data_IF_236433608847
#
_entry.id   IF_236433608847
#
_cell.length_a   1.000
_cell.length_b   1.000
_cell.length_c   1.000
_cell.angle_alpha   90.00
_cell.angle_beta   90.00
_cell.angle_gamma   90.00
#
_symmetry.space_group_name_H-M   'P 1'
#
loop_
_entity.id
_entity.type
_entity.pdbx_description
1 polymer ?
#
# COMPACT_ATOMS: atom_id res chain seq x y z
N UNK A 1 27.89 0.85 -25.93
CA UNK A 1 27.34 1.39 -26.95
C UNK A 1 25.67 0.87 -26.46
N UNK A 2 24.66 1.90 -26.82
CA UNK A 2 23.42 1.07 -25.94
C UNK A 2 22.31 0.60 -26.89
N UNK A 3 21.73 -0.52 -27.01
CA UNK A 3 20.89 -0.85 -28.26
C UNK A 3 19.90 -0.54 -28.33
N UNK A 4 19.72 0.56 -27.86
CA UNK A 4 18.50 1.37 -27.49
C UNK A 4 17.85 2.04 -29.15
N UNK A 5 18.62 1.98 -30.00
CA UNK A 5 18.60 2.57 -31.42
C UNK A 5 18.17 1.18 -31.85
N UNK A 6 18.25 0.11 -31.77
CA UNK A 6 17.68 -0.76 -32.74
C UNK A 6 15.97 -1.30 -32.38
N UNK A 7 15.79 -0.97 -30.89
CA UNK A 7 14.56 -1.71 -30.80
C UNK A 7 13.08 -0.46 -30.84
N UNK A 8 12.48 -1.20 -31.92
CA UNK A 8 11.07 -0.34 -32.06
C UNK A 8 10.06 0.29 -30.77
N UNK A 9 9.37 1.28 -30.92
CA UNK A 9 8.29 1.36 -29.69
C UNK A 9 7.73 0.33 -29.17
N UNK A 10 7.49 -0.72 -30.20
CA UNK A 10 6.13 -1.29 -30.09
C UNK A 10 7.12 -2.60 -28.88
N UNK A 11 8.15 -2.69 -29.58
CA UNK A 11 8.94 -4.03 -29.24
C UNK A 11 9.63 -3.10 -27.23
N UNK A 12 9.77 -2.36 -28.13
CA UNK A 12 9.91 -1.85 -26.45
C UNK A 12 9.01 -1.73 -24.98
N UNK A 13 7.39 -1.57 -25.45
CA UNK A 13 6.67 -2.11 -24.67
C UNK A 13 6.44 -3.52 -24.23
N UNK A 14 6.92 -4.40 -25.33
CA UNK A 14 6.53 -6.21 -24.70
C UNK A 14 7.81 -6.03 -23.71
N UNK A 15 9.04 -5.42 -24.22
CA UNK A 15 9.72 -5.81 -23.30
C UNK A 15 9.92 -5.42 -21.84
N UNK A 16 9.39 -4.11 -21.83
CA UNK A 16 9.40 -3.48 -20.86
C UNK A 16 7.81 -4.13 -19.50
N UNK A 17 6.71 -4.66 -20.51
CA UNK A 17 5.73 -5.37 -19.83
C UNK A 17 6.36 -6.67 -19.32
N UNK A 18 7.02 -7.41 -20.14
CA UNK A 18 7.68 -8.61 -19.25
C UNK A 18 8.68 -8.19 -18.78
N UNK A 19 9.57 -7.06 -18.53
CA UNK A 19 10.65 -7.41 -17.66
C UNK A 19 10.29 -6.47 -16.26
N UNK A 20 9.27 -6.23 -16.70
CA UNK A 20 7.86 -5.70 -15.35
C UNK A 20 7.65 -6.45 -14.56
N UNK A 21 6.83 -7.61 -15.46
CA UNK A 21 6.09 -8.70 -14.94
C UNK A 21 7.02 -10.09 -14.19
N UNK A 22 8.34 -10.41 -14.94
CA UNK A 22 8.87 -11.38 -14.29
C UNK A 22 10.69 -11.14 -14.75
N UNK A 23 11.29 -11.80 -14.16
CA UNK A 23 12.77 -12.08 -13.82
C UNK A 23 13.46 -11.80 -15.21
N UNK A 24 14.17 -11.09 -15.35
CA UNK A 24 14.91 -10.70 -17.46
C UNK A 24 15.16 -11.83 -18.03
N UNK A 25 15.57 -12.90 -17.19
CA UNK A 25 15.28 -14.29 -17.78
C UNK A 25 14.47 -14.86 -18.62
N UNK A 26 13.26 -15.25 -17.18
CA UNK A 26 12.38 -15.66 -17.22
C UNK A 26 11.59 -14.48 -18.75
N UNK A 27 11.63 -13.54 -18.56
CA UNK A 27 11.24 -12.40 -19.65
C UNK A 27 11.45 -13.19 -21.12
N UNK A 28 12.94 -13.32 -21.40
CA UNK A 28 13.64 -13.82 -22.44
C UNK A 28 12.98 -14.95 -22.82
N UNK A 29 12.77 -15.63 -21.91
CA UNK A 29 12.54 -17.30 -22.23
C UNK A 29 10.79 -17.13 -22.91
N UNK A 30 10.05 -16.18 -22.31
CA UNK A 30 8.57 -16.36 -22.66
C UNK A 30 8.11 -15.36 -23.63
N UNK A 31 9.38 -14.69 -23.92
CA UNK A 31 8.78 -13.49 -25.14
C UNK A 31 9.31 -14.24 -26.38
N UNK A 32 10.39 -15.65 -26.30
CA UNK A 32 10.70 -16.31 -27.65
C UNK A 32 9.47 -17.18 -27.94
N UNK A 33 9.34 -17.74 -26.55
CA UNK A 33 7.78 -18.69 -26.73
C UNK A 33 7.22 -18.57 -27.26
N UNK A 34 6.14 -16.98 -26.57
CA UNK A 34 4.91 -16.55 -26.73
C UNK A 34 5.14 -15.60 -28.06
N UNK A 35 5.81 -14.78 -28.38
CA UNK A 35 5.88 -13.93 -29.54
C UNK A 35 7.22 -14.19 -31.01
N UNK A 36 7.97 -15.65 -30.53
CA UNK A 36 8.80 -15.63 -31.72
C UNK A 36 9.99 -14.12 -31.29
N UNK A 37 10.10 -13.58 -30.16
CA UNK A 37 11.10 -12.38 -30.11
C UNK A 37 12.13 -12.76 -28.98
N UNK A 38 12.95 -12.92 -30.04
CA UNK A 38 14.36 -13.68 -29.37
C UNK A 38 15.02 -12.15 -29.02
N UNK A 39 15.65 -12.57 -27.64
CA UNK A 39 16.60 -11.01 -26.75
C UNK A 39 17.00 -12.00 -25.60
N UNK A 40 17.98 -11.40 -25.55
CA UNK A 40 18.96 -12.04 -23.94
C UNK A 40 18.27 -10.83 -23.03
N UNK A 41 18.30 -11.22 -21.60
CA UNK A 41 17.81 -11.22 -20.47
C UNK A 41 18.48 -9.40 -20.36
N UNK A 42 19.78 -9.30 -20.64
CA UNK A 42 20.89 -7.95 -20.37
C UNK A 42 19.85 -6.69 -21.37
N UNK A 43 19.27 -7.44 -22.57
CA UNK A 43 18.83 -6.05 -23.15
C UNK A 43 16.95 -5.94 -22.72
N UNK A 44 16.63 -6.71 -22.08
CA UNK A 44 15.56 -6.15 -21.37
C UNK A 44 15.61 -5.53 -20.34
N UNK A 45 16.94 -5.74 -19.47
CA UNK A 45 17.39 -5.08 -18.33
C UNK A 45 17.40 -3.75 -18.41
N UNK A 46 18.39 -3.40 -19.95
CA UNK A 46 19.17 -2.34 -20.34
C UNK A 46 17.47 -1.03 -21.00
N UNK A 47 16.50 -2.00 -21.19
CA UNK A 47 15.36 -1.55 -21.91
C UNK A 47 14.24 -0.76 -20.41
N UNK A 48 14.10 -1.72 -19.65
CA UNK A 48 13.15 -1.78 -18.33
C UNK A 48 13.72 -0.19 -18.14
N UNK A 49 15.43 0.14 -18.04
CA UNK A 49 16.01 0.91 -16.95
C UNK A 49 15.81 1.98 -17.81
N UNK A 50 15.96 2.48 -18.69
CA UNK A 50 15.77 3.40 -19.41
C UNK A 50 14.04 3.56 -19.65
N UNK A 51 13.37 2.81 -20.01
CA UNK A 51 12.01 3.18 -20.17
C UNK A 51 11.56 3.48 -18.65
N UNK A 52 12.10 3.27 -17.45
CA UNK A 52 12.41 3.57 -16.40
C UNK A 52 11.96 5.06 -16.21
N UNK A 53 13.18 5.67 -16.62
CA UNK A 53 13.80 6.68 -16.74
C UNK A 53 12.85 7.58 -17.99
N UNK A 54 12.31 7.52 -18.72
CA UNK A 54 11.47 8.70 -19.30
C UNK A 54 9.84 8.29 -18.93
N UNK A 55 9.76 7.15 -18.28
CA UNK A 55 8.24 7.15 -17.63
C UNK A 55 8.35 8.08 -16.29
N UNK A 56 9.57 8.05 -16.00
CA UNK A 56 9.36 9.33 -14.42
C UNK A 56 9.42 10.59 -15.01
N UNK A 57 10.02 10.60 -15.57
CA UNK A 57 9.77 12.09 -16.73
C UNK A 57 8.54 12.39 -16.94
N UNK A 58 8.11 11.88 -17.77
CA UNK A 58 6.11 11.67 -17.97
C UNK A 58 5.45 11.64 -17.28
N UNK A 59 5.76 11.23 -16.12
CA UNK A 59 4.69 11.04 -15.04
C UNK A 59 4.85 12.48 -14.26
N UNK A 60 6.26 12.83 -14.13
CA UNK A 60 6.53 14.43 -13.62
C UNK A 60 5.59 15.38 -14.55
N UNK A 61 5.94 15.25 -15.95
CA UNK A 61 5.47 16.40 -16.48
C UNK A 61 4.06 16.45 -17.21
N UNK A 62 4.01 15.62 -18.22
CA UNK A 62 3.09 15.28 -18.55
C UNK A 62 0.92 15.93 -17.97
N UNK A 63 0.41 16.77 -18.50
CA UNK A 63 -0.93 17.18 -17.71
C UNK A 63 -1.61 15.60 -17.88
N UNK A 64 -1.74 15.00 -18.83
CA UNK A 64 -2.48 14.14 -18.39
C UNK A 64 -2.35 13.01 -17.55
N UNK A 65 -1.48 12.72 -16.76
CA UNK A 65 -1.00 11.89 -15.72
C UNK A 65 -1.78 12.52 -14.84
N UNK A 66 -2.82 11.51 -14.17
CA UNK A 66 -4.00 11.41 -13.38
C UNK A 66 -5.37 12.43 -13.80
N UNK A 67 -5.30 12.51 -15.36
CA UNK A 67 -6.94 12.96 -15.33
C UNK A 67 -7.93 12.01 -15.39
N UNK A 68 -7.18 10.63 -15.59
CA UNK A 68 -8.45 9.42 -15.37
C UNK A 68 -8.66 9.52 -14.05
N UNK A 69 -8.07 9.69 -12.90
CA UNK A 69 -8.23 9.98 -11.37
C UNK A 69 -9.07 11.39 -11.25
N UNK A 70 -8.25 12.74 -11.75
CA UNK A 70 -9.74 13.50 -11.44
C UNK A 70 -10.79 13.01 -11.74
N UNK A 71 -11.42 12.93 -12.88
CA UNK A 71 -12.32 12.55 -13.61
C UNK A 71 -13.25 11.29 -13.05
N UNK A 72 -12.71 10.65 -12.57
CA UNK A 72 -13.34 9.23 -11.68
C UNK A 72 -14.31 9.96 -10.34
N UNK A 73 -15.66 9.33 -10.22
CA UNK A 73 -16.25 9.64 -9.17
C UNK A 73 -15.83 8.52 -7.27
N UNK A 74 -16.23 8.88 -6.45
CA UNK A 74 -16.15 8.00 -5.15
C UNK A 74 -15.21 8.84 -4.40
N UNK A 75 -15.42 8.17 -3.47
CA UNK A 75 -14.25 9.02 -2.25
C UNK A 75 -12.72 8.33 -2.16
N UNK A 76 -11.77 9.65 -2.37
CA UNK A 76 -10.39 9.48 -2.47
C UNK A 76 -9.67 8.76 -0.74
N UNK A 77 -8.98 7.56 -1.54
CA UNK A 77 -8.26 7.38 -0.27
C UNK A 77 -6.88 7.29 -1.18
N UNK A 78 -5.73 7.74 0.53
CA UNK A 78 -4.61 7.04 0.12
C UNK A 78 -4.02 5.95 1.05
N UNK A 79 -3.96 4.74 0.34
CA UNK A 79 -3.04 3.71 1.32
C UNK A 79 -1.90 3.68 1.12
N UNK A 80 -0.95 3.71 2.64
CA UNK A 80 0.71 3.55 2.32
C UNK A 80 0.89 2.59 3.58
N UNK A 81 2.34 1.88 3.42
CA UNK A 81 2.96 0.95 3.67
C UNK A 81 4.34 0.84 3.41
N UNK A 82 5.21 0.35 4.08
CA UNK A 82 6.59 -0.52 3.77
C UNK A 82 6.85 -1.80 3.24
N UNK A 83 7.78 -2.22 2.61
CA UNK A 83 8.18 -3.46 2.57
C UNK A 83 9.48 -3.49 2.10
N UNK A 84 9.97 -4.38 2.34
CA UNK A 84 11.46 -4.62 2.41
C UNK A 84 12.17 -5.41 1.59
N UNK A 85 12.90 -4.63 0.89
CA UNK A 85 13.51 -5.31 -0.73
C UNK A 85 15.26 -5.65 0.14
N UNK A 86 15.03 -6.56 -0.67
CA UNK A 86 16.78 -7.13 -0.69
C UNK A 86 17.82 -6.67 -1.49
N UNK A 87 18.70 -5.28 -1.10
CA UNK A 87 19.48 -4.90 -2.06
C UNK A 87 21.27 -5.41 -1.66
N UNK A 88 21.62 -4.61 -2.41
CA UNK A 88 23.55 -5.39 -2.35
C UNK A 88 23.71 -4.35 -0.80
N UNK A 89 23.61 -3.48 -0.99
CA UNK A 89 23.60 -2.81 0.67
C UNK A 89 22.92 -3.09 1.76
N UNK A 90 22.25 -4.21 1.95
CA UNK A 90 21.53 -4.91 2.49
C UNK A 90 19.75 -4.66 2.55
N UNK A 91 19.21 -5.48 3.08
CA UNK A 91 17.76 -4.97 3.85
C UNK A 91 17.62 -3.27 3.77
N UNK A 92 16.64 -2.78 2.51
CA UNK A 92 16.13 -1.72 2.58
C UNK A 92 14.42 -1.67 2.12
N UNK A 93 13.77 -0.52 3.59
CA UNK A 93 12.41 -0.61 3.13
C UNK A 93 12.01 0.47 1.58
N UNK A 94 11.13 -0.36 0.94
CA UNK A 94 10.67 0.35 0.12
C UNK A 94 9.31 0.89 1.00
N UNK A 95 9.10 2.03 0.56
CA UNK A 95 7.44 2.33 0.55
C UNK A 95 6.77 2.96 -0.46
N UNK A 96 5.33 2.07 -0.16
CA UNK A 96 4.44 2.56 -1.36
C UNK A 96 3.47 3.46 -0.58
N UNK A 97 2.80 4.24 -1.73
CA UNK A 97 1.58 4.90 -1.32
C UNK A 97 0.48 4.53 -2.92
N UNK A 98 -1.35 4.43 -2.42
CA UNK A 98 -1.50 4.22 -3.45
C UNK A 98 -2.83 5.20 -3.65
N UNK A 99 -2.70 6.02 -4.08
CA UNK A 99 -4.07 6.67 -4.60
C UNK A 99 -5.20 6.47 -4.90
N UNK A 100 -6.36 5.64 -4.52
CA UNK A 100 -7.61 5.63 -5.05
C UNK A 100 -8.66 6.05 -4.73
N UNK A 101 -9.59 6.39 -6.07
CA UNK A 101 -11.13 6.71 -5.93
C UNK A 101 -11.65 5.27 -5.85
N UNK A 102 -12.91 5.21 -5.20
CA UNK A 102 -13.68 4.34 -4.58
C UNK A 102 -15.39 4.81 -4.38
N UNK A 103 -16.46 4.05 -4.85
CA UNK A 103 -17.81 4.08 -4.51
C UNK A 103 -17.85 3.55 -3.11
N UNK A 104 -18.71 4.20 -2.53
CA UNK A 104 -19.26 3.80 -1.00
C UNK A 104 -19.88 2.46 -1.23
N UNK A 105 -19.30 1.33 -0.50
CA UNK A 105 -19.97 -0.23 -0.15
C UNK A 105 -21.11 -0.10 0.47
N UNK A 106 -21.74 -0.89 1.02
CA UNK A 106 -23.09 -1.26 1.65
C UNK A 106 -22.69 -0.12 3.16
N UNK A 107 -23.72 0.38 3.91
CA UNK A 107 -23.80 0.63 4.81
C UNK A 107 -23.27 -0.70 5.89
N UNK A 108 -23.02 -0.84 6.92
CA UNK A 108 -22.43 -1.59 7.85
C UNK A 108 -22.26 -1.48 9.56
N UNK A 109 -22.79 -2.17 10.48
CA UNK A 109 -22.24 -2.21 11.46
C UNK A 109 -21.11 -2.95 11.90
N UNK A 110 -20.45 -2.71 13.16
CA UNK A 110 -19.37 -3.75 13.74
C UNK A 110 -19.34 -5.22 13.64
N UNK A 111 -20.62 -5.66 13.60
CA UNK A 111 -21.54 -6.84 13.97
C UNK A 111 -21.02 -7.46 12.17
N UNK A 112 -21.10 -6.92 10.92
CA UNK A 112 -21.14 -7.29 9.84
C UNK A 112 -20.14 -6.87 9.00
N UNK A 113 -19.00 -6.08 9.54
CA UNK A 113 -17.90 -5.38 9.49
C UNK A 113 -16.98 -6.53 8.18
N UNK A 114 -17.07 -7.67 8.58
CA UNK A 114 -16.37 -9.20 8.02
C UNK A 114 -16.91 -9.70 6.42
N UNK A 115 -17.87 -9.48 6.33
CA UNK A 115 -19.22 -9.81 5.23
C UNK A 115 -19.55 -8.65 4.32
N UNK A 116 -19.36 -7.78 4.76
CA UNK A 116 -19.41 -6.45 3.56
C UNK A 116 -18.22 -6.73 2.46
N UNK A 117 -18.47 -6.33 1.14
CA UNK A 117 -17.74 -6.43 0.19
C UNK A 117 -18.11 -4.81 -0.35
N UNK A 118 -16.52 -4.62 -0.41
CA UNK A 118 -16.27 -2.70 -0.73
C UNK A 118 -16.34 -3.25 -2.54
N UNK A 119 -16.54 -2.12 -3.26
CA UNK A 119 -16.25 -1.70 -4.92
C UNK A 119 -14.93 -1.78 -5.01
N UNK A 120 -14.40 -2.26 -6.51
CA UNK A 120 -13.35 -2.01 -6.82
C UNK A 120 -13.25 -0.80 -7.00
N UNK A 121 -11.73 -0.21 -6.92
CA UNK A 121 -11.52 1.24 -6.87
C UNK A 121 -11.46 1.71 -8.65
N UNK A 122 -12.52 2.95 -8.89
CA UNK A 122 -12.63 3.23 -10.46
C UNK A 122 -11.30 3.58 -10.72
N UNK A 123 -10.53 4.34 -9.93
CA UNK A 123 -9.32 4.54 -10.89
C UNK A 123 -8.47 4.89 -9.21
N UNK A 124 -6.92 4.53 -9.99
CA UNK A 124 -5.89 4.08 -8.76
C UNK A 124 -4.49 4.28 -9.43
N UNK A 125 -3.43 5.21 -8.45
CA UNK A 125 -2.13 5.44 -8.75
C UNK A 125 -1.77 5.04 -7.69
N UNK A 126 -0.23 4.42 -7.89
CA UNK A 126 0.54 3.57 -7.05
C UNK A 126 1.88 4.59 -7.68
N UNK A 127 2.24 4.37 -6.84
CA UNK A 127 3.77 5.34 -6.40
C UNK A 127 4.87 4.16 -5.39
N UNK A 128 6.04 4.18 -5.69
CA UNK A 128 6.61 2.94 -4.74
C UNK A 128 8.60 3.93 -4.55
N UNK A 129 8.99 3.69 -3.47
CA UNK A 129 10.92 4.26 -3.75
C UNK A 129 11.46 3.57 -2.07
N UNK A 130 12.57 3.36 -2.53
CA UNK A 130 13.19 3.05 -1.34
C UNK A 130 14.19 4.44 -1.03
N UNK A 131 13.31 5.06 -0.08
CA UNK A 131 13.97 6.58 0.55
C UNK A 131 13.48 6.32 2.00
N UNK A 132 14.10 7.90 2.49
CA UNK A 132 13.32 8.43 4.23
C UNK A 132 12.26 8.35 3.97
N UNK A 133 11.63 8.53 5.11
CA UNK A 133 10.01 9.09 5.05
C UNK A 133 9.75 10.82 4.85
N UNK A 134 10.98 11.10 5.05
CA UNK A 134 10.99 12.60 4.78
C UNK A 134 11.06 12.90 3.33
N UNK A 135 11.99 12.26 2.00
CA UNK A 135 11.88 12.09 0.93
C UNK A 135 10.72 11.61 0.48
N UNK A 136 9.78 10.76 0.87
CA UNK A 136 8.76 9.78 0.33
C UNK A 136 7.59 10.99 0.63
N UNK A 137 7.42 11.61 1.60
CA UNK A 137 6.72 12.50 2.26
C UNK A 137 5.77 13.11 1.24
N UNK A 138 7.06 14.22 0.72
CA UNK A 138 6.33 15.15 -0.05
C UNK A 138 5.99 14.63 -1.58
N UNK A 139 6.42 13.22 -2.01
CA UNK A 139 5.86 12.78 -3.14
C UNK A 139 4.33 12.79 -2.49
N UNK A 140 3.73 12.38 -1.34
CA UNK A 140 2.12 12.36 -0.62
C UNK A 140 1.48 13.33 -1.58
N UNK A 141 1.87 14.52 -1.09
CA UNK A 141 1.84 15.95 -1.26
C UNK A 141 1.56 16.26 -3.07
N UNK A 142 2.78 15.45 -3.81
CA UNK A 142 3.34 16.19 -5.23
C UNK A 142 1.67 15.37 -5.96
N UNK A 143 1.14 14.07 -6.15
CA UNK A 143 0.60 13.23 -6.32
C UNK A 143 -0.95 13.67 -5.96
N UNK A 144 -1.25 14.40 -4.43
CA UNK A 144 -2.36 14.82 -4.44
C UNK A 144 -2.82 15.86 -5.84
N UNK A 145 -1.73 16.94 -5.48
CA UNK A 145 -1.56 17.88 -6.85
C UNK A 145 -1.93 17.17 -8.07
N UNK A 146 -1.24 16.40 -8.61
CA UNK A 146 -1.44 15.85 -9.61
C UNK A 146 -2.52 15.29 -10.29
N UNK A 147 -3.22 13.94 -9.46
CA UNK A 147 -4.74 14.13 -9.36
C UNK A 147 -5.96 15.19 -9.30
N UNK A 148 -5.30 16.13 -8.87
CA UNK A 148 -6.62 17.37 -8.84
C UNK A 148 -6.99 17.20 -7.55
N UNK A 149 -6.14 17.04 -6.63
CA UNK A 149 -7.38 16.77 -5.03
C UNK A 149 -6.64 18.43 -4.30
N UNK A 150 -8.04 19.05 -4.07
CA UNK A 150 -7.56 20.38 -3.85
C UNK A 150 -7.47 20.62 -2.42
N UNK A 151 -8.67 19.43 -1.77
CA UNK A 151 -8.89 19.58 -0.42
C UNK A 151 -7.98 18.31 -0.21
N UNK A 152 -7.35 18.40 1.36
CA UNK A 152 -6.79 17.20 1.78
C UNK A 152 -8.34 16.60 3.10
N UNK A 153 -8.98 17.49 3.09
CA UNK A 153 -10.07 16.91 4.53
C UNK A 153 -10.65 16.05 3.59
N UNK A 154 -11.11 15.70 2.26
CA UNK A 154 -11.60 14.83 1.13
C UNK A 154 -10.63 13.48 1.08
N UNK A 155 -9.50 13.19 1.54
CA UNK A 155 -8.62 12.19 1.72
C UNK A 155 -8.51 11.33 2.75
N UNK A 156 -9.57 10.14 2.83
CA UNK A 156 -8.96 9.36 3.83
C UNK A 156 -7.34 8.28 3.87
N UNK A 157 -6.73 8.80 4.72
CA UNK A 157 -5.48 8.21 5.04
C UNK A 157 -5.44 6.76 5.86
N UNK A 158 -5.01 5.48 5.33
CA UNK A 158 -5.16 4.31 5.84
C UNK A 158 -3.78 4.13 5.64
N UNK A 159 -3.81 3.10 6.90
CA UNK A 159 -2.09 2.36 7.33
C UNK A 159 -1.95 1.85 8.62
N UNK A 160 -0.83 1.03 8.40
CA UNK A 160 -0.91 0.65 9.75
C UNK A 160 -0.73 1.24 11.20
N UNK A 161 -0.41 2.62 10.87
CA UNK A 161 -0.25 3.27 12.25
C UNK A 161 1.18 3.48 13.01
N UNK A 162 1.57 3.46 11.89
CA UNK A 162 3.47 3.71 11.54
C UNK A 162 3.74 5.14 12.29
N UNK A 163 4.21 5.80 13.02
CA UNK A 163 4.85 7.14 13.41
C UNK A 163 5.57 7.98 11.99
N UNK A 164 6.00 7.37 10.74
CA UNK A 164 6.01 7.90 10.19
C UNK A 164 4.87 8.52 8.69
N UNK A 165 4.10 7.72 9.05
CA UNK A 165 2.72 7.56 7.85
C UNK A 165 2.10 8.97 8.92
N UNK A 166 1.77 8.88 10.14
CA UNK A 166 0.95 10.00 10.38
C UNK A 166 2.01 11.01 10.31
N UNK A 167 3.19 11.21 10.85
CA UNK A 167 3.72 12.62 10.54
C UNK A 167 3.92 13.23 9.42
N UNK A 168 3.83 12.12 8.16
CA UNK A 168 4.34 12.95 7.00
C UNK A 168 2.44 13.10 6.95
N UNK A 169 1.89 12.41 6.87
CA UNK A 169 0.17 12.67 6.37
C UNK A 169 0.04 14.09 6.99
N UNK A 170 0.51 14.56 8.48
CA UNK A 170 -0.09 15.81 8.79
C UNK A 170 0.79 17.11 8.66
N UNK A 171 2.24 16.44 7.95
CA UNK A 171 2.85 17.54 7.07
C UNK A 171 2.78 17.60 5.69
N UNK A 172 2.13 16.96 5.23
CA UNK A 172 1.79 16.80 4.29
C UNK A 172 0.47 17.21 3.24
N UNK A 173 -0.44 16.51 3.86
CA UNK A 173 -1.73 16.82 3.63
C UNK A 173 -2.98 17.23 5.15
N UNK A 174 -2.50 17.73 5.55
CA UNK A 174 -3.16 19.19 6.48
C UNK A 174 -4.61 18.96 6.15
N UNK A 175 -5.51 18.23 7.70
CA UNK A 175 -7.01 18.09 7.31
C UNK A 175 -7.50 16.74 7.10
N UNK A 176 -6.56 15.72 6.31
CA UNK A 176 -6.40 13.92 6.21
C UNK A 176 -6.99 13.33 7.17
N UNK A 177 -8.08 12.80 6.84
CA UNK A 177 -8.34 11.97 7.70
C UNK A 177 -7.48 10.59 7.97
N UNK A 178 -6.92 10.46 8.92
CA UNK A 178 -6.19 9.41 9.15
C UNK A 178 -6.75 7.98 9.95
N UNK A 179 -6.65 6.60 9.36
CA UNK A 179 -7.58 5.72 10.00
C UNK A 179 -6.17 4.73 10.04
N UNK A 180 -6.36 3.76 11.24
CA UNK A 180 -5.22 2.81 11.58
C UNK A 180 -6.18 2.03 10.79
N UNK A 181 -5.35 0.54 9.86
CA UNK A 181 -5.80 -0.38 9.73
C UNK A 181 -6.17 -1.32 10.32
N UNK A 182 -7.37 -2.05 10.47
CA UNK A 182 -8.46 -2.85 11.75
C UNK A 182 -7.90 -4.36 11.57
N UNK A 183 -6.85 -4.78 10.69
CA UNK A 183 -6.22 -5.56 10.56
C UNK A 183 -5.06 -5.52 11.52
N UNK A 184 -4.33 -4.16 11.32
CA UNK A 184 -3.33 -4.36 12.12
C UNK A 184 -3.58 -3.88 13.66
N UNK A 185 -4.70 -3.11 13.86
CA UNK A 185 -5.32 -3.17 15.34
C UNK A 185 -5.63 -4.39 15.76
N UNK A 186 -5.97 -5.28 15.07
CA UNK A 186 -6.69 -6.81 15.53
C UNK A 186 -4.92 -7.34 15.81
N UNK A 187 -4.03 -7.21 15.22
CA UNK A 187 -2.81 -8.27 15.55
C UNK A 187 -2.14 -7.66 16.78
N UNK A 188 -2.40 -6.27 17.54
CA UNK A 188 -1.97 -5.67 18.30
C UNK A 188 -2.96 -6.76 19.79
N UNK A 189 -4.09 -6.88 19.44
CA UNK A 189 -5.49 -7.66 20.16
C UNK A 189 -4.98 -9.10 20.12
N UNK A 190 -4.30 -10.08 19.24
CA UNK A 190 -4.21 -11.24 19.20
C UNK A 190 -2.35 -11.16 19.66
N UNK A 191 -1.53 -10.08 19.90
CA UNK A 191 -0.18 -10.63 20.51
C UNK A 191 -1.12 -10.46 21.84
N UNK A 192 -1.68 -9.47 22.61
CA UNK A 192 -1.96 -9.30 23.47
C UNK A 192 -3.10 -11.23 24.32
N UNK A 193 -3.64 -11.17 23.43
CA UNK A 193 -4.85 -12.39 23.39
C UNK A 193 -3.46 -14.04 23.81
N UNK A 194 -2.49 -14.02 22.75
CA UNK A 194 -1.39 -15.08 23.33
C UNK A 194 -0.80 -14.94 24.47
N UNK A 195 -0.41 -14.04 25.22
CA UNK A 195 0.10 -13.67 26.58
C UNK A 195 -1.27 -13.88 27.63
N UNK A 196 -2.45 -13.76 27.10
CA UNK A 196 -3.59 -13.84 28.18
C UNK A 196 -3.80 -15.57 28.19
N UNK A 197 -4.25 -16.04 27.22
CA UNK A 197 -5.05 -17.40 27.12
C UNK A 197 -3.84 -18.69 26.23
N UNK A 198 -2.68 -17.96 25.92
CA UNK A 198 -2.05 -19.10 25.14
C UNK A 198 -2.42 -19.14 23.48
N UNK A 199 -1.38 -19.14 22.25
CA UNK A 199 -1.54 -19.65 21.16
C UNK A 199 -2.17 -20.44 20.86
N UNK A 200 -3.62 -19.77 19.38
CA UNK A 200 -4.14 -20.87 19.23
C UNK A 200 -5.61 -21.09 19.72
N UNK A 201 -5.55 -20.69 21.14
CA UNK A 201 -6.60 -21.41 21.95
C UNK A 201 -8.24 -20.53 22.04
N UNK A 202 -9.30 -21.27 21.96
CA UNK A 202 -10.16 -20.66 22.18
C UNK A 202 -11.03 -19.60 22.41
N UNK A 203 -10.24 -19.62 23.45
CA UNK A 203 -10.51 -18.02 24.87
C UNK A 203 -9.70 -16.90 24.13
N UNK A 204 -8.39 -17.26 23.55
CA UNK A 204 -7.72 -16.12 22.73
C UNK A 204 -8.72 -15.78 21.88
N UNK A 205 -8.92 -16.39 20.78
CA UNK A 205 -10.02 -16.14 19.39
C UNK A 205 -10.94 -15.52 19.88
N UNK A 206 -11.62 -16.10 21.09
CA UNK A 206 -13.17 -15.43 21.47
C UNK A 206 -12.63 -13.54 21.75
N UNK A 207 -11.45 -13.56 22.88
CA UNK A 207 -11.74 -12.31 23.29
C UNK A 207 -10.90 -11.34 22.22
N UNK A 208 -10.06 -11.68 21.15
CA UNK A 208 -9.79 -11.14 20.47
C UNK A 208 -10.77 -10.77 19.47
N UNK A 209 -11.80 -11.66 18.98
CA UNK A 209 -13.19 -11.19 18.07
C UNK A 209 -14.19 -9.94 19.03
N UNK A 210 -13.98 -10.23 20.47
CA UNK A 210 -14.76 -9.39 21.80
C UNK A 210 -14.35 -7.73 21.43
N UNK A 211 -13.01 -7.81 21.43
CA UNK A 211 -11.83 -6.36 21.79
C UNK A 211 -11.88 -5.66 20.14
N UNK A 212 -12.15 -6.51 19.45
CA UNK A 212 -12.14 -6.12 18.01
C UNK A 212 -13.91 -5.55 17.81
N UNK A 213 -15.07 -6.32 18.60
CA UNK A 213 -15.99 -5.69 17.92
C UNK A 213 -16.23 -4.07 18.73
N UNK A 214 -15.91 -4.60 19.74
CA UNK A 214 -15.51 -3.51 21.13
C UNK A 214 -14.58 -1.87 20.15
N UNK A 215 -13.93 -2.58 19.69
CA UNK A 215 -13.21 -1.10 19.05
C UNK A 215 -13.34 -0.77 17.33
N UNK A 216 -14.47 -1.59 16.75
CA UNK A 216 -15.23 -1.47 15.95
C UNK A 216 -16.40 -0.49 16.21
N UNK A 217 -17.48 -0.87 17.27
CA UNK A 217 -18.10 -0.42 17.49
C UNK A 217 -18.12 1.40 18.44
N UNK A 218 -16.51 1.15 19.13
CA UNK A 218 -16.54 2.25 19.82
C UNK A 218 -15.13 3.14 19.86
N UNK A 219 -14.64 2.53 18.75
CA UNK A 219 -13.02 2.82 18.94
C UNK A 219 -11.94 3.08 20.12
N UNK A 220 -11.29 4.11 20.19
CA UNK A 220 -10.54 3.76 21.50
C UNK A 220 -11.51 3.65 22.53
N UNK A 221 -12.52 4.49 23.25
CA UNK A 221 -13.54 3.88 24.43
C UNK A 221 -13.64 2.15 24.67
N UNK A 222 -14.11 1.79 23.07
CA UNK A 222 -14.30 0.72 23.16
C UNK A 222 -13.39 -0.61 23.17
N UNK A 223 -12.20 -0.33 22.88
CA UNK A 223 -11.14 -1.10 23.22
C UNK A 223 -10.27 -1.19 24.75
N UNK A 224 -10.48 0.06 24.57
CA UNK A 224 -9.74 0.30 26.65
C UNK A 224 -10.46 -0.10 27.05
N UNK A 225 -12.16 0.28 27.34
CA UNK A 225 -13.00 -0.65 28.18
C UNK A 225 -12.34 -2.13 28.44
N UNK A 226 -12.52 -2.48 27.08
CA UNK A 226 -12.26 -4.12 27.11
C UNK A 226 -10.96 -4.71 27.66
N UNK A 227 -9.89 -4.02 27.20
CA UNK A 227 -8.49 -4.51 28.26
C UNK A 227 -8.69 -4.26 29.79
N UNK A 228 -9.48 -2.88 29.86
CA UNK A 228 -9.47 -2.51 31.36
C UNK A 228 -10.28 -3.84 32.08
N UNK A 229 -11.16 -4.27 31.68
CA UNK A 229 -11.86 -5.62 32.01
C UNK A 229 -11.08 -6.94 32.04
N UNK A 230 -10.51 -7.56 31.38
CA UNK A 230 -9.74 -8.26 31.37
C UNK A 230 -8.70 -7.99 32.15
N UNK A 231 -7.80 -7.22 32.73
CA UNK A 231 -6.86 -6.18 33.75
C UNK A 231 -7.30 -5.97 35.09
N UNK A 232 -8.45 -6.43 35.10
CA UNK A 232 -9.17 -6.31 36.66
C UNK A 232 -9.48 -7.83 37.24
N UNK A 233 -9.42 -8.70 36.14
CA UNK A 233 -9.82 -10.35 36.09
C UNK A 233 -8.35 -10.59 36.39
N UNK A 234 -7.17 -10.02 35.93
CA UNK A 234 -5.50 -10.83 36.30
C UNK A 234 -4.84 -10.55 37.59
N UNK A 235 -4.33 -11.09 38.16
CA UNK A 235 -3.69 -10.99 39.25
C UNK A 235 -1.44 -11.00 38.25
N UNK A 236 -1.67 -11.40 37.30
CA UNK A 236 -0.38 -12.06 36.90
C UNK A 236 0.42 -10.69 36.22
N UNK A 237 1.67 -10.51 36.42
CA UNK A 237 2.37 -9.20 36.25
C UNK A 237 2.71 -9.40 34.83
N UNK A 238 2.61 -10.52 34.05
CA UNK A 238 3.10 -10.67 32.46
C UNK A 238 1.66 -10.16 32.13
N UNK A 239 0.75 -10.78 32.19
CA UNK A 239 -0.66 -10.31 32.02
C UNK A 239 -0.87 -9.18 31.74
N UNK A 240 -0.41 -8.30 32.75
CA UNK A 240 -1.01 -7.07 33.45
C UNK A 240 -0.10 -6.36 32.66
N UNK A 241 1.13 -6.62 32.03
CA UNK A 241 2.68 -5.67 31.27
C UNK A 241 1.70 -5.54 29.90
N UNK A 242 1.03 -6.86 29.50
CA UNK A 242 0.52 -6.90 27.92
C UNK A 242 -0.63 -6.10 27.77
N UNK A 243 -1.19 -6.31 28.73
CA UNK A 243 -2.59 -5.23 28.15
C UNK A 243 -1.97 -3.60 28.78
N UNK A 244 -1.16 -3.94 29.52
CA UNK A 244 -0.72 -2.01 29.73
C UNK A 244 -0.48 -1.89 28.15
N UNK A 245 0.22 -2.36 27.58
CA UNK A 245 1.48 -1.95 26.22
C UNK A 245 0.16 -2.20 25.01
N UNK A 246 -0.75 -3.32 24.97
CA UNK A 246 -1.73 -2.97 24.61
C UNK A 246 -2.94 -1.50 24.21
N UNK A 247 -3.35 -1.34 25.71
CA UNK A 247 -3.51 0.10 25.84
C UNK A 247 -3.11 1.48 25.66
N UNK A 248 -1.64 0.93 25.78
CA UNK A 248 -0.94 2.20 25.34
C UNK A 248 -0.89 2.50 24.08
N UNK A 249 -0.85 1.46 23.24
CA UNK A 249 -0.70 1.59 21.81
C UNK A 249 -2.11 2.16 21.25
N UNK A 250 -3.48 1.58 21.79
CA UNK A 250 -4.59 2.13 21.40
C UNK A 250 -4.50 3.67 21.92
N UNK A 251 -4.19 4.03 23.20
CA UNK A 251 -4.49 5.21 23.11
C UNK A 251 -3.16 6.34 22.89
N UNK A 252 -2.22 6.03 22.64
CA UNK A 252 -1.65 6.82 21.59
C UNK A 252 -2.67 7.36 20.01
N UNK A 253 -2.92 6.50 19.50
CA UNK A 253 -3.69 6.08 18.60
C UNK A 253 -5.14 6.47 18.35
N UNK A 254 -5.84 6.72 19.70
CA UNK A 254 -7.53 7.25 19.64
C UNK A 254 -7.81 7.60 18.37
N UNK A 255 -7.07 9.01 17.82
CA UNK A 255 -7.59 9.61 17.12
C UNK A 255 -7.68 8.73 15.71
N UNK A 256 -7.13 7.85 15.48
CA UNK A 256 -6.72 6.81 14.38
C UNK A 256 -8.16 5.76 14.13
N UNK A 257 -9.04 5.88 15.63
CA UNK A 257 -10.17 4.89 15.45
C UNK A 257 -11.56 4.76 14.76
N UNK A 258 -11.80 5.55 14.22
CA UNK A 258 -13.29 5.77 13.45
C UNK A 258 -13.79 5.04 13.10
N UNK A 259 -14.13 3.77 13.28
CA UNK A 259 -14.69 2.97 12.43
C UNK A 259 -15.57 2.71 12.00
N UNK A 260 -16.83 3.44 13.08
CA UNK A 260 -18.14 2.91 13.46
C UNK A 260 -18.68 3.84 12.28
N UNK A 261 -18.07 5.15 12.08
CA UNK A 261 -19.26 6.31 11.20
C UNK A 261 -18.49 5.65 9.40
N UNK A 262 -16.91 5.27 9.32
CA UNK A 262 -17.06 4.71 8.27
C UNK A 262 -17.73 3.65 7.92
N UNK A 263 -17.82 2.90 8.43
CA UNK A 263 -18.67 1.66 8.56
C UNK A 263 -19.77 1.65 7.83
N UNK A 264 -20.59 2.90 8.59
CA UNK A 264 -22.23 3.27 8.57
C UNK A 264 -22.16 4.04 7.22
N UNK A 265 -20.68 4.65 6.48
CA UNK A 265 -20.92 5.44 5.55
C UNK A 265 -20.58 4.33 4.12
N UNK A 266 -19.80 2.97 4.63
CA UNK A 266 -19.97 2.04 3.52
C UNK A 266 -18.68 2.52 2.94
N UNK A 267 -17.54 2.70 3.53
CA UNK A 267 -16.32 3.09 4.09
C UNK A 267 -15.22 2.54 3.96
N UNK A 268 -13.93 2.63 3.31
CA UNK A 268 -12.70 1.37 3.78
C UNK A 268 -12.30 1.60 5.29
N UNK A 269 -11.92 0.69 5.74
CA UNK A 269 -11.65 0.55 7.36
C UNK A 269 -10.05 -0.44 7.53
N UNK A 270 -9.87 -0.88 6.26
CA UNK A 270 -8.99 -1.56 6.07
C UNK A 270 -7.68 -0.42 4.78
N UNK A 271 -6.29 -1.54 5.04
CA UNK A 271 -5.39 -0.74 3.79
C UNK A 271 -4.99 -1.79 3.22
N UNK A 272 -6.09 -3.42 2.38
CA UNK A 272 -5.89 -3.93 1.50
C UNK A 272 -4.99 -3.59 0.23
N UNK A 273 -5.59 -2.10 -0.49
CA UNK A 273 -5.08 -2.03 -1.39
C UNK A 273 -3.46 -1.63 -1.59
N UNK A 274 -3.00 -1.26 -0.41
CA UNK A 274 -1.47 -1.22 -0.47
C UNK A 274 -0.82 -2.54 0.27
N UNK A 275 -1.38 -3.42 0.90
CA UNK A 275 -0.98 -4.83 1.20
C UNK A 275 -1.26 -5.22 0.44
N UNK A 276 -2.40 -5.99 -0.71
CA UNK A 276 -2.29 -6.03 -2.50
C UNK A 276 -0.86 -5.75 -2.87
N UNK A 277 -0.92 -4.65 -3.30
CA UNK A 277 0.30 -3.93 -3.92
C UNK A 277 1.54 -4.13 -3.37
N UNK A 278 1.84 -4.41 -2.19
CA UNK A 278 3.14 -5.11 -1.89
C UNK A 278 3.48 -6.18 -2.14
N UNK A 279 2.49 -6.94 -2.33
CA UNK A 279 2.74 -8.08 -2.16
C UNK A 279 2.99 -8.24 -3.85
N UNK A 280 1.78 -7.94 -4.53
CA UNK A 280 2.12 -7.94 -5.89
C UNK A 280 2.69 -7.24 -6.89
N UNK A 281 3.06 -5.38 -6.38
CA UNK A 281 3.64 -4.89 -7.41
C UNK A 281 5.01 -5.35 -7.08
N UNK A 282 5.60 -4.97 -5.88
CA UNK A 282 6.68 -5.14 -5.20
C UNK A 282 7.03 -6.82 -5.04
N UNK A 283 6.62 -6.98 -4.14
CA UNK A 283 6.91 -8.59 -3.87
C UNK A 283 7.10 -9.74 -4.93
N UNK A 284 6.15 -9.62 -5.66
CA UNK A 284 6.12 -10.71 -7.02
C UNK A 284 7.47 -10.48 -8.27
N UNK A 285 7.70 -9.30 -8.40
CA UNK A 285 8.54 -8.67 -8.53
C UNK A 285 10.14 -8.95 -8.52
N UNK A 286 10.55 -8.26 -7.23
CA UNK A 286 11.23 -8.08 -6.97
C UNK A 286 12.10 -8.59 -5.80
N UNK A 287 11.07 -9.34 -4.57
CA UNK A 287 11.39 -10.20 -3.70
C UNK A 287 11.40 -11.51 -4.27
N UNK A 288 12.24 -11.88 -5.45
CA UNK A 288 12.19 -13.50 -6.14
C UNK A 288 13.92 -13.98 -5.29
N UNK A 289 13.53 -15.30 -5.33
CA UNK A 289 14.96 -15.89 -4.38
C UNK A 289 16.01 -15.57 -5.59
N UNK A 290 16.75 -15.46 -4.55
CA UNK A 290 18.01 -14.59 -5.16
C UNK A 290 18.43 -13.25 -5.69
N UNK A 291 17.13 -12.60 -5.96
CA UNK A 291 17.31 -11.58 -6.48
C UNK A 291 17.67 -10.41 -5.34
N UNK A 292 18.42 -9.54 -5.82
CA UNK A 292 19.13 -8.81 -5.25
C UNK A 292 19.46 -7.05 -5.67
N UNK A 293 19.19 -5.81 -5.37
CA UNK A 293 19.19 -5.01 -6.50
C UNK A 293 19.91 -3.84 -5.75
N UNK A 294 20.59 -3.17 -6.94
CA UNK A 294 21.15 -1.51 -6.76
C UNK A 294 19.98 -0.67 -6.47
N UNK A 295 19.96 -0.09 -5.36
CA UNK A 295 19.00 0.84 -5.22
C UNK A 295 18.41 2.10 -5.87
N UNK A 296 18.99 2.60 -7.23
CA UNK A 296 18.28 3.48 -8.17
C UNK A 296 17.99 2.32 -9.05
N UNK A 297 18.38 1.20 -9.10
CA UNK A 297 17.61 0.16 -10.37
C UNK A 297 16.51 -0.56 -9.41
N UNK A 298 16.17 -0.62 -8.38
CA UNK A 298 15.51 -0.89 -7.35
C UNK A 298 14.42 -0.11 -7.38
N UNK A 299 14.24 1.63 -7.44
CA UNK A 299 13.52 2.62 -7.88
C UNK A 299 13.06 2.77 -9.28
N UNK A 300 13.71 2.58 -10.06
CA UNK A 300 13.49 2.26 -11.62
C UNK A 300 12.58 1.07 -12.11
N UNK A 301 12.63 -0.14 -11.31
CA UNK A 301 11.64 -1.09 -11.30
C UNK A 301 10.09 -0.44 -10.71
N UNK A 302 10.39 0.00 -9.42
CA UNK A 302 9.51 0.45 -8.51
C UNK A 302 8.09 0.97 -9.55
N UNK A 303 8.81 1.89 -10.28
CA UNK A 303 8.26 3.08 -10.67
C UNK A 303 7.02 1.99 -11.92
N UNK A 304 8.20 1.29 -13.10
CA UNK A 304 7.23 0.64 -14.18
C UNK A 304 6.41 -0.32 -13.48
N UNK A 305 6.81 -1.13 -12.45
CA UNK A 305 5.27 -1.97 -11.30
C UNK A 305 4.63 -1.13 -11.30
N UNK A 306 4.53 -0.07 -10.07
CA UNK A 306 3.23 0.88 -10.05
C UNK A 306 2.61 1.27 -11.10
N UNK A 307 3.25 1.93 -12.28
CA UNK A 307 2.75 2.07 -13.45
C UNK A 307 2.15 1.07 -14.08
N UNK A 308 2.62 0.19 -14.36
CA UNK A 308 1.59 -1.16 -14.99
C UNK A 308 0.39 -2.01 -14.11
N UNK A 309 0.38 -1.82 -12.85
CA UNK A 309 -0.36 -1.98 -11.84
C UNK A 309 -1.39 -0.92 -11.39
N UNK A 310 -1.06 0.31 -11.87
CA UNK A 310 -2.07 1.68 -12.07
C UNK A 310 -2.56 2.04 -13.40
N UNK A 311 -3.24 3.11 -13.51
CA UNK A 311 -4.10 3.77 -14.59
C UNK A 311 -3.02 4.47 -15.39
N UNK A 312 -2.12 4.03 -15.25
CA UNK A 312 -0.85 5.21 -16.31
C UNK A 312 -0.07 4.32 -17.02
N UNK A 313 -0.12 3.23 -17.44
CA UNK A 313 0.47 2.12 -18.37
C UNK A 313 0.12 2.20 -19.83
N UNK A 314 -0.96 2.68 -20.11
CA UNK A 314 -1.95 2.77 -21.51
C UNK A 314 -2.16 3.74 -21.98
N UNK A 315 -2.01 4.70 -21.02
CA UNK A 315 -1.67 6.19 -21.75
C UNK A 315 -0.42 6.54 -21.56
N UNK A 316 0.58 6.16 -20.71
CA UNK A 316 2.16 5.92 -21.34
C UNK A 316 2.55 5.49 -22.48
N UNK A 317 1.85 4.54 -22.77
CA UNK A 317 2.07 3.95 -23.91
C UNK A 317 1.82 4.56 -25.18
N UNK A 318 0.37 5.00 -25.38
CA UNK A 318 -0.21 5.72 -26.01
C UNK A 318 0.68 7.27 -26.36
N UNK A 319 1.04 7.78 -25.65
CA UNK A 319 1.97 9.23 -25.79
C UNK A 319 3.67 8.87 -26.52
N UNK A 320 3.97 7.42 -25.83
CA UNK A 320 5.33 6.84 -26.43
C UNK A 320 5.00 5.77 -28.24
N UNK A 321 3.85 5.91 -28.62
CA UNK A 321 3.80 5.39 -29.91
C UNK A 321 3.01 6.33 -30.95
N UNK A 322 2.74 7.27 -30.13
CA UNK A 322 2.19 8.70 -30.88
C UNK A 322 3.90 9.45 -31.64
#
# INVERSE_FOLDING_TARGET
>A
MGVAGFVSPHARKLLTLAGASWSFAGAARLLTEFCGLRTCDQTIRAVCHEEAGLLADWLHDDPAVGAAFAAASGDIELQTDGTMVHTWEGWREMRLGVYAKRARGRPATAAQWDTRRLPPPHARVLFAGIETAEHFGPRLRRWAARLGIKDASEVAVLGDGADWIRNQTRRQLPGARQLLDVFHGSEHLSDCARVLYGEGTAEAKAWVDAGRAALLAAGSAGVQAHLAAARAETRSAAKRAALADAAGYFGRRAELLGYAERLAAGQSIGSGLVEGACKQVIGRRMKQTGARWRVRRANRMATLCCTLHGDAWDPYWQHRLN
#
